data_IF_907688384413
#
_entry.id   IF_907688384413
#
_cell.length_a   1.000
_cell.length_b   1.000
_cell.length_c   1.000
_cell.angle_alpha   90.00
_cell.angle_beta   90.00
_cell.angle_gamma   90.00
#
_symmetry.space_group_name_H-M   'P 1'
#
loop_
_entity.id
_entity.type
_entity.pdbx_description
1 polymer ?
#
# COMPACT_ATOMS: atom_id res chain seq x y z
N UNK A 1 13.98 23.11 -12.00
CA UNK A 1 12.81 23.60 -12.80
C UNK A 1 13.86 23.82 -14.19
N UNK A 2 14.79 24.53 -14.43
CA UNK A 2 15.41 24.48 -15.62
C UNK A 2 15.65 23.27 -16.80
N UNK A 3 15.86 22.06 -15.77
CA UNK A 3 15.45 20.69 -16.79
C UNK A 3 14.07 20.07 -16.93
N UNK A 4 13.33 20.72 -17.15
CA UNK A 4 11.86 20.51 -17.19
C UNK A 4 10.86 20.05 -16.38
N UNK A 5 10.97 20.60 -15.37
CA UNK A 5 10.17 20.37 -13.82
C UNK A 5 9.40 21.28 -13.79
N UNK A 6 8.03 20.86 -13.64
CA UNK A 6 6.85 22.12 -13.89
C UNK A 6 6.50 22.22 -12.38
N UNK A 7 6.20 20.92 -11.75
CA UNK A 7 5.55 21.29 -10.64
C UNK A 7 6.55 20.65 -9.50
N UNK A 8 6.93 20.92 -8.03
CA UNK A 8 8.01 20.08 -7.35
C UNK A 8 6.72 20.18 -6.21
N UNK A 9 6.84 18.88 -5.71
CA UNK A 9 6.26 17.77 -4.27
C UNK A 9 7.07 17.91 -3.39
N UNK A 10 6.84 19.20 -2.59
CA UNK A 10 7.47 19.86 -1.16
C UNK A 10 6.33 19.67 -0.47
N UNK A 11 5.90 18.53 0.57
CA UNK A 11 4.58 18.70 1.28
C UNK A 11 4.59 19.48 2.40
N UNK A 12 6.06 19.62 3.15
CA UNK A 12 6.71 19.40 4.78
C UNK A 12 7.06 21.48 4.83
N UNK A 13 7.09 22.40 3.92
CA UNK A 13 7.71 23.39 3.78
C UNK A 13 7.43 24.01 2.47
N UNK A 14 8.04 25.65 2.50
CA UNK A 14 7.97 26.72 1.40
C UNK A 14 8.98 27.12 0.68
N UNK A 15 9.98 26.40 1.13
CA UNK A 15 11.41 26.30 0.67
C UNK A 15 11.43 26.47 -0.65
N UNK A 16 10.97 25.73 -1.33
CA UNK A 16 10.91 25.73 -2.64
C UNK A 16 10.29 26.72 -3.43
N UNK A 17 9.43 27.28 -3.06
CA UNK A 17 8.81 28.75 -3.45
C UNK A 17 9.67 29.81 -3.16
N UNK A 18 10.10 29.75 -2.16
CA UNK A 18 11.52 30.88 -1.50
C UNK A 18 12.85 31.12 -2.53
N UNK A 19 13.30 29.54 -2.63
CA UNK A 19 14.26 29.62 -3.12
C UNK A 19 13.95 29.94 -4.71
N UNK A 20 13.14 29.31 -5.51
CA UNK A 20 12.31 29.68 -6.80
C UNK A 20 11.99 31.32 -6.67
N UNK A 21 11.72 32.24 -5.98
CA UNK A 21 11.15 33.37 -6.25
C UNK A 21 12.98 34.25 -6.33
N UNK A 22 14.04 33.71 -5.27
CA UNK A 22 15.19 34.59 -5.34
C UNK A 22 15.85 33.97 -6.65
N UNK A 23 15.85 32.83 -6.98
CA UNK A 23 16.31 32.61 -8.17
C UNK A 23 15.59 33.39 -9.73
N UNK A 24 14.37 33.36 -9.74
CA UNK A 24 13.91 34.50 -10.61
C UNK A 24 14.28 35.94 -10.32
N UNK A 25 14.34 36.63 -9.17
CA UNK A 25 14.73 37.58 -8.64
C UNK A 25 16.45 38.30 -8.82
N UNK A 26 17.62 36.50 -9.36
CA UNK A 26 18.35 36.74 -9.55
C UNK A 26 18.86 36.63 -11.13
N UNK A 27 17.86 36.60 -11.91
CA UNK A 27 17.80 35.88 -13.00
C UNK A 27 18.35 34.69 -13.43
N UNK A 28 18.67 34.28 -12.92
CA UNK A 28 19.04 32.49 -13.00
C UNK A 28 17.98 31.60 -13.15
N UNK A 29 16.76 32.10 -13.41
CA UNK A 29 15.44 31.29 -13.75
C UNK A 29 14.74 32.43 -14.51
N UNK A 30 14.58 32.31 -15.99
CA UNK A 30 13.55 33.33 -16.09
C UNK A 30 12.25 33.05 -16.31
N UNK A 31 11.12 34.08 -16.34
CA UNK A 31 10.10 34.40 -16.27
C UNK A 31 9.63 33.26 -17.52
N UNK A 32 9.90 33.37 -18.88
CA UNK A 32 9.50 32.12 -19.82
C UNK A 32 9.22 31.09 -19.34
N UNK A 33 10.23 30.19 -18.25
CA UNK A 33 10.17 29.14 -18.21
C UNK A 33 9.19 29.03 -17.20
N UNK A 34 8.98 29.77 -15.94
CA UNK A 34 7.66 29.68 -14.91
C UNK A 34 6.69 29.60 -15.81
N UNK A 35 6.18 30.87 -17.01
CA UNK A 35 5.36 31.27 -17.69
C UNK A 35 4.70 29.29 -18.50
N UNK A 36 5.72 28.95 -19.22
CA UNK A 36 5.86 27.29 -19.66
C UNK A 36 5.37 26.51 -18.42
N UNK A 37 5.94 26.43 -17.49
CA UNK A 37 5.35 25.71 -16.77
C UNK A 37 4.28 25.49 -15.85
N UNK A 38 3.68 26.59 -15.51
CA UNK A 38 1.98 27.60 -15.04
C UNK A 38 1.47 27.23 -16.31
N UNK A 39 1.33 27.10 -17.63
CA UNK A 39 0.61 26.66 -18.56
C UNK A 39 1.00 25.72 -18.78
N UNK A 40 1.55 24.65 -19.04
CA UNK A 40 1.11 23.03 -18.49
C UNK A 40 0.05 22.60 -17.65
N UNK A 41 0.18 23.19 -15.92
CA UNK A 41 -0.28 22.39 -14.99
C UNK A 41 -1.87 23.12 -15.41
N UNK A 42 -2.00 24.66 -16.04
CA UNK A 42 -3.51 25.22 -16.16
C UNK A 42 -3.88 24.48 -17.37
N UNK A 43 -3.24 24.08 -18.12
CA UNK A 43 -3.43 23.10 -19.62
C UNK A 43 -4.51 22.16 -18.72
N UNK A 44 -3.46 21.07 -18.53
CA UNK A 44 -3.90 20.00 -17.36
C UNK A 44 -5.77 19.78 -16.96
N UNK A 45 -5.15 20.88 -16.02
CA UNK A 45 -6.48 21.51 -15.17
C UNK A 45 -8.03 21.80 -16.11
N UNK A 46 -7.69 22.53 -17.22
CA UNK A 46 -8.97 22.47 -18.09
C UNK A 46 -9.07 21.01 -18.78
N UNK A 47 -8.54 20.70 -19.21
CA UNK A 47 -8.79 19.15 -19.57
C UNK A 47 -9.32 18.19 -18.99
N UNK A 48 -8.99 18.74 -17.77
CA UNK A 48 -9.41 17.54 -16.37
C UNK A 48 -11.20 18.30 -15.88
N UNK A 49 -11.17 19.15 -16.63
CA UNK A 49 -12.45 20.45 -15.91
C UNK A 49 -12.75 20.91 -14.54
N UNK A 50 -11.41 20.97 -14.16
CA UNK A 50 -11.26 21.05 -12.39
C UNK A 50 -11.65 22.97 -12.08
N UNK A 51 -11.85 23.55 -13.01
CA UNK A 51 -12.12 24.82 -12.65
C UNK A 51 -14.22 24.89 -12.75
N UNK A 52 -14.71 24.08 -13.02
CA UNK A 52 -15.93 23.92 -13.08
C UNK A 52 -16.32 22.17 -11.76
N UNK A 53 -15.74 21.53 -11.98
CA UNK A 53 -15.99 20.51 -11.08
C UNK A 53 -14.62 20.06 -10.27
N UNK A 54 -14.35 20.72 -9.65
CA UNK A 54 -13.09 20.94 -8.55
C UNK A 54 -12.95 19.58 -7.56
N UNK A 55 -14.25 19.16 -7.28
CA UNK A 55 -14.49 18.11 -6.23
C UNK A 55 -15.61 17.25 -6.91
N UNK A 56 -14.82 15.67 -6.65
CA UNK A 56 -15.80 14.66 -7.28
C UNK A 56 -16.62 14.26 -6.14
N UNK A 57 -17.53 14.10 -6.15
CA UNK A 57 -18.65 13.31 -5.21
C UNK A 57 -18.86 11.77 -5.30
N UNK A 58 -18.42 11.33 -4.48
CA UNK A 58 -18.77 9.94 -4.07
C UNK A 58 -20.03 8.96 -4.85
N UNK A 59 -21.07 10.02 -4.84
CA UNK A 59 -22.53 9.07 -5.51
C UNK A 59 -22.23 9.11 -6.77
N UNK A 60 -21.69 9.53 -7.77
CA UNK A 60 -21.46 9.95 -9.07
C UNK A 60 -20.63 8.33 -9.36
N UNK A 61 -19.61 7.71 -8.56
CA UNK A 61 -19.36 6.54 -8.62
C UNK A 61 -19.56 5.31 -7.69
N UNK A 62 -20.54 4.74 -8.39
CA UNK A 62 -21.91 3.75 -7.24
C UNK A 62 -21.06 2.43 -7.00
N UNK A 63 -19.84 1.99 -8.31
CA UNK A 63 -18.77 1.04 -8.33
C UNK A 63 -18.14 1.34 -7.33
N UNK A 64 -17.61 2.11 -6.61
CA UNK A 64 -16.66 2.28 -6.25
C UNK A 64 -16.77 1.49 -5.07
N UNK A 65 -15.92 0.82 -4.23
CA UNK A 65 -16.14 -0.06 -3.50
C UNK A 65 -17.33 -1.35 -3.34
N UNK A 66 -17.96 -1.81 -4.57
CA UNK A 66 -18.62 -2.61 -5.01
C UNK A 66 -18.50 -4.06 -4.80
N UNK A 67 -19.43 -5.10 -4.65
CA UNK A 67 -19.20 -6.07 -4.90
C UNK A 67 -18.34 -6.66 -5.99
N UNK A 68 -18.45 -6.16 -7.13
CA UNK A 68 -18.04 -6.40 -8.26
C UNK A 68 -16.91 -5.84 -8.14
N UNK A 69 -16.15 -4.77 -7.72
CA UNK A 69 -15.14 -4.35 -7.79
C UNK A 69 -13.94 -5.31 -6.49
N UNK A 70 -14.62 -5.57 -5.57
CA UNK A 70 -14.17 -6.49 -4.40
C UNK A 70 -13.80 -7.62 -5.06
N UNK A 71 -14.85 -8.29 -5.68
CA UNK A 71 -14.44 -9.90 -6.68
C UNK A 71 -13.37 -9.80 -7.31
N UNK A 72 -13.37 -8.54 -8.18
CA UNK A 72 -12.14 -8.25 -9.40
C UNK A 72 -10.72 -8.03 -8.28
N UNK A 73 -10.70 -7.27 -7.94
CA UNK A 73 -9.85 -7.00 -6.67
C UNK A 73 -9.19 -8.33 -6.11
N UNK A 74 -10.23 -9.95 -5.94
CA UNK A 74 -9.44 -10.37 -5.49
C UNK A 74 -9.14 -11.47 -6.74
N UNK A 75 -9.69 -12.10 -7.71
CA UNK A 75 -9.39 -11.98 -8.87
C UNK A 75 -8.07 -11.85 -9.36
N UNK A 76 -7.66 -10.74 -9.20
CA UNK A 76 -6.35 -10.06 -9.62
C UNK A 76 -5.63 -10.44 -8.68
N UNK A 77 -5.52 -10.25 -7.22
CA UNK A 77 -4.83 -10.77 -6.10
C UNK A 77 -4.48 -12.56 -6.44
N UNK A 78 -5.09 -13.64 -6.89
CA UNK A 78 -5.33 -14.52 -7.18
C UNK A 78 -4.19 -14.76 -8.83
N UNK A 79 -4.75 -14.51 -9.61
CA UNK A 79 -3.53 -14.39 -10.40
C UNK A 79 -2.16 -13.84 -10.69
N UNK A 80 -2.06 -12.99 -9.75
CA UNK A 80 -0.78 -12.38 -9.15
C UNK A 80 0.53 -13.34 -8.22
N UNK A 81 -0.31 -14.91 -7.71
CA UNK A 81 0.52 -15.43 -6.80
C UNK A 81 1.28 -15.95 -8.13
N UNK A 82 2.55 -16.38 -7.63
CA UNK A 82 3.34 -16.88 -8.39
C UNK A 82 3.99 -18.45 -7.39
N UNK A 83 3.39 -19.60 -8.40
CA UNK A 83 4.30 -20.93 -7.26
C UNK A 83 5.14 -21.12 -7.95
N UNK A 84 6.79 -20.81 -7.26
CA UNK A 84 7.75 -20.66 -7.50
C UNK A 84 8.61 -22.39 -6.97
N UNK A 85 7.80 -23.39 -5.94
CA UNK A 85 8.49 -24.27 -5.98
C UNK A 85 7.47 -25.05 -5.46
N UNK A 86 6.96 -26.45 -5.73
CA UNK A 86 6.01 -27.13 -5.30
C UNK A 86 6.84 -28.93 -5.16
N UNK A 87 8.12 -29.41 -4.14
CA UNK A 87 8.91 -30.08 -4.09
C UNK A 87 7.51 -31.03 -3.86
N UNK A 88 7.63 -32.66 -3.67
CA UNK A 88 6.84 -33.37 -3.46
C UNK A 88 5.82 -33.22 -3.20
N UNK A 89 5.12 -32.16 -4.39
CA UNK A 89 3.38 -31.88 -4.26
C UNK A 89 2.83 -31.62 -3.08
N UNK A 90 3.28 -30.98 -1.97
CA UNK A 90 3.24 -30.08 -0.56
C UNK A 90 2.15 -29.49 -0.88
N UNK A 91 1.77 -28.56 -1.68
CA UNK A 91 0.50 -28.10 -2.15
C UNK A 91 -0.19 -28.77 -3.08
N UNK A 92 -1.00 -28.79 -3.13
CA UNK A 92 -2.19 -28.03 -2.46
C UNK A 92 -2.81 -28.29 -1.02
N UNK A 93 -2.27 -27.99 0.34
CA UNK A 93 -2.24 -28.78 1.73
C UNK A 93 -3.39 -29.10 1.75
N UNK A 94 -3.55 -30.59 2.50
CA UNK A 94 -4.88 -31.13 2.65
C UNK A 94 -5.28 -30.22 4.13
N UNK A 95 -6.72 -30.31 4.29
CA UNK A 95 -7.08 -29.47 5.12
C UNK A 95 -7.52 -30.19 6.99
N UNK A 96 -7.44 -31.12 6.61
CA UNK A 96 -7.06 -32.53 8.22
C UNK A 96 -5.33 -32.47 8.70
N UNK A 97 -4.42 -31.61 8.06
CA UNK A 97 -3.32 -31.47 8.27
C UNK A 97 -3.14 -30.37 9.31
N UNK A 98 -1.59 -30.57 10.34
CA UNK A 98 -1.61 -29.37 10.97
C UNK A 98 -0.57 -28.47 10.17
N UNK A 99 -0.36 -27.19 10.79
CA UNK A 99 0.41 -26.31 9.99
C UNK A 99 0.54 -25.27 11.00
N UNK A 100 1.95 -25.00 11.05
CA UNK A 100 2.73 -24.08 11.77
C UNK A 100 2.68 -22.56 10.75
N UNK A 101 1.62 -21.49 11.10
CA UNK A 101 2.15 -20.46 10.52
C UNK A 101 3.10 -19.44 11.72
N UNK A 102 4.25 -18.67 11.34
CA UNK A 102 5.08 -18.26 11.75
C UNK A 102 5.58 -16.70 11.19
N UNK A 103 6.29 -16.11 11.75
CA UNK A 103 6.92 -14.81 11.04
C UNK A 103 5.87 -13.67 11.92
N UNK A 104 6.96 -12.06 11.77
CA UNK A 104 6.27 -10.85 12.44
C UNK A 104 4.77 -10.33 11.36
N UNK A 105 4.84 -11.10 10.20
CA UNK A 105 3.70 -10.23 9.30
C UNK A 105 2.85 -11.40 9.12
N UNK A 106 2.82 -12.74 9.73
CA UNK A 106 1.78 -13.14 9.39
C UNK A 106 0.04 -12.99 10.13
N UNK A 107 0.65 -12.23 11.28
CA UNK A 107 -0.83 -11.68 12.46
C UNK A 107 -0.77 -10.09 12.31
N UNK A 108 -0.52 -9.56 11.33
CA UNK A 108 -0.83 -8.30 11.32
C UNK A 108 -1.09 -7.36 10.24
N UNK A 109 -2.09 -6.39 10.11
CA UNK A 109 -2.66 -5.76 8.97
C UNK A 109 -1.76 -4.85 8.38
N UNK A 110 -0.96 -4.12 9.40
CA UNK A 110 -0.14 -3.12 8.98
C UNK A 110 0.75 -3.62 7.56
N UNK A 111 1.03 -5.22 8.12
CA UNK A 111 2.26 -5.48 7.18
C UNK A 111 1.63 -6.42 5.99
N UNK A 112 0.58 -6.32 5.66
CA UNK A 112 -0.31 -6.65 4.49
C UNK A 112 -0.52 -5.59 3.80
N UNK A 113 -0.58 -4.05 4.32
CA UNK A 113 -1.22 -3.04 3.71
C UNK A 113 0.35 -2.45 3.11
N UNK A 114 0.69 -2.19 2.62
CA UNK A 114 1.87 -1.51 2.42
C UNK A 114 1.33 0.28 2.29
N UNK A 115 2.24 1.14 1.89
CA UNK A 115 2.16 2.91 1.80
C UNK A 115 0.92 2.93 0.99
N UNK A 116 0.11 4.03 1.14
CA UNK A 116 -1.04 4.97 0.44
C UNK A 116 -1.96 3.09 0.65
N UNK A 117 -1.83 2.36 1.12
CA UNK A 117 -3.23 1.42 1.42
C UNK A 117 -3.85 2.49 2.65
N UNK A 118 -4.96 3.00 2.67
CA UNK A 118 -5.68 3.70 3.66
C UNK A 118 -4.92 4.80 4.48
N UNK A 119 -4.09 4.97 4.82
CA UNK A 119 -3.21 6.76 5.14
C UNK A 119 -1.48 6.18 4.57
N UNK A 120 -0.76 7.33 4.45
CA UNK A 120 0.28 7.59 3.76
C UNK A 120 1.33 6.31 3.55
N UNK A 121 1.46 6.00 4.99
CA UNK A 121 2.47 4.76 5.44
C UNK A 121 1.89 3.54 5.74
N UNK A 122 0.34 3.26 5.38
CA UNK A 122 0.03 2.42 6.05
C UNK A 122 -0.18 1.90 7.34
N UNK A 123 0.16 3.02 8.33
CA UNK A 123 0.48 2.56 9.73
C UNK A 123 -0.59 2.43 10.66
N UNK A 124 -1.75 2.71 10.11
CA UNK A 124 -3.15 2.43 10.78
C UNK A 124 -3.96 1.36 10.46
N UNK A 125 -3.49 0.41 9.81
CA UNK A 125 -4.32 -0.68 9.03
C UNK A 125 -5.17 -1.67 9.45
N UNK A 126 -4.59 -1.91 11.33
CA UNK A 126 -5.60 -2.59 12.46
C UNK A 126 -6.50 -2.04 11.95
N UNK A 127 -7.03 -0.80 12.24
CA UNK A 127 -8.22 0.19 12.39
C UNK A 127 -8.76 -0.15 11.65
N UNK A 128 -8.08 0.72 9.77
CA UNK A 128 -9.42 0.49 9.15
C UNK A 128 -9.40 -0.53 7.56
N UNK A 129 -8.95 -1.72 8.28
CA UNK A 129 -9.03 -2.88 7.60
C UNK A 129 -9.50 -3.99 9.19
N UNK A 130 -10.28 -3.36 10.11
CA UNK A 130 -10.49 -4.32 10.94
C UNK A 130 -11.78 -5.60 10.63
N UNK A 131 -12.10 -5.33 9.51
CA UNK A 131 -12.87 -6.46 8.97
C UNK A 131 -12.12 -7.51 7.55
N UNK A 132 -11.32 -7.48 7.62
CA UNK A 132 -10.14 -8.34 6.99
C UNK A 132 -9.57 -9.14 7.54
N UNK A 133 -9.02 -10.22 7.02
CA UNK A 133 -8.48 -11.45 7.94
C UNK A 133 -6.77 -10.79 7.88
N UNK A 134 -5.95 -11.02 8.61
CA UNK A 134 -5.00 -11.59 8.61
C UNK A 134 -4.55 -13.22 8.13
N UNK A 135 -3.15 -13.27 7.09
CA UNK A 135 -2.92 -14.24 7.01
C UNK A 135 -3.29 -15.87 8.05
N UNK A 136 -2.86 -15.70 9.02
CA UNK A 136 -3.51 -16.39 10.50
C UNK A 136 -4.60 -16.55 10.15
N UNK A 137 -5.45 -15.49 10.20
CA UNK A 137 -6.64 -15.44 10.78
C UNK A 137 -7.53 -16.29 9.10
N UNK A 138 -6.90 -15.89 8.29
CA UNK A 138 -7.20 -17.08 6.83
C UNK A 138 -7.14 -18.57 6.58
N UNK A 139 -5.92 -18.68 7.19
CA UNK A 139 -5.64 -20.17 7.49
C UNK A 139 -6.32 -20.63 8.46
N UNK A 140 -6.63 -20.01 9.66
CA UNK A 140 -7.57 -20.57 10.52
C UNK A 140 -9.15 -20.27 10.48
N UNK A 141 -9.30 -19.76 9.34
CA UNK A 141 -10.80 -19.84 9.20
C UNK A 141 -10.92 -20.88 7.69
N UNK A 142 -9.97 -21.09 7.17
CA UNK A 142 -9.94 -22.48 6.08
C UNK A 142 -9.96 -23.69 6.88
N UNK A 143 -8.80 -23.76 7.52
CA UNK A 143 -8.68 -25.42 8.05
C UNK A 143 -8.94 -25.78 9.52
N UNK A 144 -9.79 -24.33 10.35
CA UNK A 144 -9.89 -24.92 11.45
C UNK A 144 -8.66 -24.21 11.69
N UNK A 145 -9.42 -23.68 13.48
CA UNK A 145 -8.33 -23.15 14.69
C UNK A 145 -7.63 -24.25 15.02
N UNK A 146 -7.71 -25.22 15.18
CA UNK A 146 -7.43 -26.82 15.99
C UNK A 146 -5.92 -27.03 15.07
N UNK A 147 -6.43 -26.61 13.50
CA UNK A 147 -5.32 -27.34 12.66
C UNK A 147 -4.36 -26.52 12.78
N UNK A 148 -4.35 -24.93 12.93
CA UNK A 148 -3.38 -23.53 12.74
C UNK A 148 -2.38 -23.38 14.27
N UNK A 149 -1.41 -23.63 14.27
CA UNK A 149 -0.27 -23.64 15.67
C UNK A 149 0.53 -21.95 14.71
N UNK A 150 0.61 -21.47 15.92
CA UNK A 150 0.84 -20.02 15.67
C UNK A 150 2.29 -19.61 16.73
N UNK A 151 3.04 -18.86 16.07
CA UNK A 151 4.16 -17.94 17.15
C UNK A 151 4.52 -17.07 15.90
N UNK A 152 5.11 -15.64 16.36
CA UNK A 152 5.65 -14.96 15.96
C UNK A 152 6.98 -15.30 15.39
N UNK A 153 7.82 -15.97 16.27
CA UNK A 153 8.73 -16.55 15.42
C UNK A 153 10.04 -16.01 15.42
N UNK A 154 9.95 -14.43 15.19
CA UNK A 154 10.71 -13.47 15.44
C UNK A 154 10.44 -12.38 15.41
N UNK A 155 10.96 -11.10 15.65
CA UNK A 155 10.49 -9.48 15.24
C UNK A 155 11.64 -8.83 14.58
N UNK A 156 11.12 -7.98 14.32
CA UNK A 156 11.85 -7.38 13.01
C UNK A 156 13.05 -5.65 13.96
N UNK A 157 12.31 -5.69 15.31
CA UNK A 157 13.22 -4.87 16.05
C UNK A 157 14.13 -5.60 16.95
N UNK A 158 14.42 -6.58 17.28
CA UNK A 158 14.70 -7.22 18.34
C UNK A 158 15.28 -8.63 18.12
N UNK A 159 16.35 -9.27 18.17
CA UNK A 159 16.89 -11.03 18.35
C UNK A 159 15.36 -11.27 19.30
N UNK A 160 14.97 -12.66 19.11
CA UNK A 160 13.89 -13.06 19.71
C UNK A 160 14.23 -14.40 19.85
N UNK A 161 15.32 -15.12 20.36
CA UNK A 161 15.80 -16.61 19.89
C UNK A 161 14.45 -17.59 20.97
N UNK A 162 14.05 -17.33 21.92
CA UNK A 162 12.46 -17.97 22.55
C UNK A 162 11.51 -18.25 21.89
N UNK A 163 11.24 -17.13 20.86
CA UNK A 163 10.53 -17.55 19.83
C UNK A 163 10.53 -18.44 18.78
N UNK A 164 11.65 -18.21 18.74
CA UNK A 164 12.28 -18.74 17.26
C UNK A 164 12.25 -20.49 17.96
N UNK A 165 13.28 -20.87 19.24
CA UNK A 165 12.83 -22.05 19.74
C UNK A 165 11.57 -22.84 20.00
N UNK A 166 10.52 -21.52 20.48
CA UNK A 166 9.06 -22.10 20.83
C UNK A 166 8.42 -22.43 18.85
N UNK A 167 8.95 -21.68 18.09
CA UNK A 167 8.98 -22.14 16.64
C UNK A 167 8.88 -23.92 16.24
N UNK A 168 10.23 -23.72 16.49
CA UNK A 168 11.06 -24.84 16.11
C UNK A 168 10.26 -26.46 17.03
N UNK A 169 10.13 -26.13 18.29
CA UNK A 169 9.01 -26.65 18.94
C UNK A 169 7.62 -27.16 18.78
N UNK A 170 7.06 -26.36 17.65
CA UNK A 170 5.71 -26.80 17.39
C UNK A 170 5.43 -27.64 16.32
#
# INVERSE_FOLDING_TARGET
>A
VMAGIDMSMVPEDFSFYTDLLDLVNKGEVPMSRIDDAVSRILRMKYELNLFENSVANAKDYPKFGSPEHIQEAYNTAAESITLLKNKDAVLPLNKSEKILVTGPTSNSMKYLNGGWSYTWQGENSDVYAADKFTILEAFQNKLGKENVLYTSGADFAKEDDAEIEKAVAL
#
